data_IF_327752343625
#
_entry.id   IF_327752343625
#
_cell.length_a   1.000
_cell.length_b   1.000
_cell.length_c   1.000
_cell.angle_alpha   90.00
_cell.angle_beta   90.00
_cell.angle_gamma   90.00
#
_symmetry.space_group_name_H-M   'P 1'
#
loop_
_entity.id
_entity.type
_entity.pdbx_description
1 polymer ?
#
# COMPACT_ATOMS: atom_id res chain seq x y z
N UNK A 1 24.04 -22.54 63.02
CA UNK A 1 25.65 -22.61 62.91
C UNK A 1 25.70 -23.03 61.68
N UNK A 2 26.43 -22.58 60.30
CA UNK A 2 26.40 -22.46 59.49
C UNK A 2 26.07 -22.99 58.20
N UNK A 3 25.65 -22.51 57.13
CA UNK A 3 25.81 -22.43 55.71
C UNK A 3 25.42 -23.83 55.09
N UNK A 4 25.11 -24.17 53.72
CA UNK A 4 25.65 -23.58 52.66
C UNK A 4 24.52 -23.56 51.28
N UNK A 5 24.10 -21.99 51.03
CA UNK A 5 23.05 -21.83 49.70
C UNK A 5 24.07 -22.74 48.55
N UNK A 6 23.35 -23.87 47.81
CA UNK A 6 23.64 -24.64 46.71
C UNK A 6 22.62 -24.22 45.67
N UNK A 7 23.58 -23.38 45.09
CA UNK A 7 22.76 -22.46 43.75
C UNK A 7 22.42 -23.81 42.90
N UNK A 8 21.06 -23.40 41.93
CA UNK A 8 20.30 -24.02 40.95
C UNK A 8 20.63 -22.92 40.06
N UNK A 9 21.84 -23.65 38.73
CA UNK A 9 22.11 -23.39 37.90
C UNK A 9 21.07 -23.07 36.44
N UNK A 10 20.95 -21.94 36.44
CA UNK A 10 19.64 -21.41 35.44
C UNK A 10 20.25 -22.16 34.05
N UNK A 11 19.89 -23.35 33.81
CA UNK A 11 19.72 -23.93 32.33
C UNK A 11 19.02 -23.53 31.18
N UNK A 12 19.35 -22.33 30.95
CA UNK A 12 18.27 -21.48 29.56
C UNK A 12 19.19 -22.31 28.39
N UNK A 13 19.10 -23.47 27.84
CA UNK A 13 19.24 -23.86 26.79
C UNK A 13 18.30 -23.48 25.35
N UNK A 14 18.44 -21.59 25.35
CA UNK A 14 17.40 -21.41 24.30
C UNK A 14 18.45 -21.80 23.09
N UNK A 15 18.04 -22.87 22.15
CA UNK A 15 18.28 -23.23 20.76
C UNK A 15 18.19 -22.19 20.19
N UNK A 16 19.36 -20.73 19.76
CA UNK A 16 19.43 -20.21 18.39
C UNK A 16 19.18 -21.11 17.65
N UNK A 17 18.17 -20.85 16.82
CA UNK A 17 17.65 -21.56 15.60
C UNK A 17 18.46 -20.74 15.15
N UNK A 18 19.31 -21.16 13.97
CA UNK A 18 19.85 -20.27 12.90
C UNK A 18 19.24 -20.84 11.90
N UNK A 19 18.12 -19.66 11.51
CA UNK A 19 16.76 -19.57 10.46
C UNK A 19 17.77 -20.05 8.94
N UNK A 20 18.22 -20.28 8.57
CA UNK A 20 18.92 -19.97 7.37
C UNK A 20 18.06 -18.77 6.47
N UNK A 21 18.70 -17.62 6.49
CA UNK A 21 17.91 -16.83 5.44
C UNK A 21 17.51 -17.09 4.12
N UNK A 22 16.30 -18.00 3.65
CA UNK A 22 16.26 -18.87 2.10
C UNK A 22 15.98 -17.12 1.48
N UNK A 23 17.22 -16.95 0.95
CA UNK A 23 16.85 -15.86 -0.20
C UNK A 23 15.32 -16.29 -0.90
N UNK A 24 14.20 -16.10 -0.43
CA UNK A 24 13.18 -16.02 -0.78
C UNK A 24 13.53 -15.09 -2.69
N UNK A 25 13.95 -16.13 -3.27
CA UNK A 25 14.24 -15.68 -5.09
C UNK A 25 12.61 -15.20 -4.81
N UNK A 26 12.10 -13.95 -4.82
CA UNK A 26 10.90 -13.40 -5.20
C UNK A 26 10.37 -13.44 -6.05
N UNK A 27 9.66 -14.63 -6.83
CA UNK A 27 9.29 -14.89 -8.37
C UNK A 27 8.43 -13.79 -8.95
N UNK A 28 8.89 -13.05 -9.95
CA UNK A 28 8.68 -11.87 -10.18
C UNK A 28 6.75 -11.67 -10.02
N UNK A 29 5.84 -11.88 -9.43
CA UNK A 29 4.46 -12.12 -8.95
C UNK A 29 4.45 -11.33 -8.33
N UNK A 30 5.44 -11.47 -6.76
CA UNK A 30 5.15 -10.48 -5.47
C UNK A 30 5.23 -9.28 -5.33
N UNK A 31 6.44 -8.75 -6.59
CA UNK A 31 7.32 -7.38 -6.81
C UNK A 31 5.75 -6.69 -7.58
N UNK A 32 4.55 -7.34 -8.11
CA UNK A 32 3.35 -6.39 -8.78
C UNK A 32 2.20 -5.62 -7.65
N UNK A 33 2.26 -6.03 -6.07
CA UNK A 33 1.36 -6.09 -5.00
C UNK A 33 1.84 -4.62 -4.47
N UNK A 34 2.97 -4.62 -4.44
CA UNK A 34 3.88 -3.23 -3.42
C UNK A 34 3.86 -1.84 -4.33
N UNK A 35 3.38 -2.10 -5.48
CA UNK A 35 2.75 -1.08 -6.81
C UNK A 35 1.49 0.19 -6.47
N UNK A 36 0.31 -1.15 -6.06
CA UNK A 36 -0.93 -0.43 -5.69
C UNK A 36 -1.11 0.29 -4.96
N UNK A 37 -1.90 1.62 -5.52
CA UNK A 37 -1.86 2.48 -4.40
C UNK A 37 -3.09 3.11 -4.50
N UNK A 38 -3.57 2.95 -3.20
CA UNK A 38 -5.00 3.98 -3.00
C UNK A 38 -5.57 5.39 -2.72
N UNK A 39 -6.00 6.13 -3.27
CA UNK A 39 -6.17 7.54 -3.09
C UNK A 39 -7.64 7.65 -2.71
N UNK A 40 -7.94 8.90 -2.31
CA UNK A 40 -9.08 9.38 -1.93
C UNK A 40 -9.08 10.98 -2.39
N UNK A 41 -9.77 11.47 -3.08
CA UNK A 41 -9.94 12.62 -3.25
C UNK A 41 -11.69 13.16 -4.04
N UNK A 42 -11.43 14.50 -4.76
CA UNK A 42 -12.52 14.48 -5.78
C UNK A 42 -11.69 14.93 -6.94
N UNK A 43 -12.37 14.35 -8.26
CA UNK A 43 -11.76 14.77 -9.79
C UNK A 43 -12.46 15.79 -10.10
N UNK A 44 -11.62 16.63 -10.55
CA UNK A 44 -11.78 18.25 -10.53
C UNK A 44 -12.13 18.51 -12.01
N UNK A 45 -10.74 18.33 -12.69
CA UNK A 45 -10.73 18.97 -14.02
C UNK A 45 -10.05 17.82 -14.96
N UNK A 46 -10.17 17.80 -16.36
CA UNK A 46 -9.87 17.01 -17.34
C UNK A 46 -8.93 18.18 -18.17
N UNK A 47 -7.75 17.47 -18.45
CA UNK A 47 -6.51 17.91 -19.00
C UNK A 47 -6.27 17.36 -20.31
N UNK A 48 -6.70 17.18 -21.44
CA UNK A 48 -6.36 16.36 -22.10
C UNK A 48 -7.04 15.29 -21.96
N UNK A 49 -6.32 13.86 -22.00
CA UNK A 49 -6.68 13.02 -21.30
C UNK A 49 -6.29 12.17 -20.01
N UNK A 50 -5.79 13.15 -19.51
CA UNK A 50 -5.44 12.87 -17.88
C UNK A 50 -6.78 13.85 -16.87
N UNK A 51 -7.01 13.23 -16.03
CA UNK A 51 -8.11 14.13 -14.80
C UNK A 51 -7.04 14.73 -13.69
N UNK A 52 -7.62 15.36 -13.14
CA UNK A 52 -7.20 16.03 -11.68
C UNK A 52 -7.88 15.34 -10.59
N UNK A 53 -7.06 14.62 -9.49
CA UNK A 53 -7.49 14.27 -8.50
C UNK A 53 -7.07 14.80 -7.58
N UNK A 54 -7.95 16.01 -6.81
CA UNK A 54 -7.92 16.85 -5.61
C UNK A 54 -8.12 16.25 -4.20
N UNK A 55 -6.87 15.39 -3.88
CA UNK A 55 -6.49 14.94 -2.08
C UNK A 55 -6.56 15.71 -1.40
N UNK A 56 -6.42 15.37 -0.09
CA UNK A 56 -5.83 15.91 1.05
C UNK A 56 -4.34 16.44 0.63
N UNK A 57 -3.62 15.86 0.57
CA UNK A 57 -1.95 15.22 0.11
C UNK A 57 -1.45 16.48 -0.83
N UNK A 58 -2.50 16.78 -1.57
CA UNK A 58 -2.61 17.71 -3.30
C UNK A 58 -3.10 17.10 -4.19
N UNK A 59 -2.58 18.09 -5.36
CA UNK A 59 -3.53 17.49 -6.38
C UNK A 59 -2.88 16.42 -7.27
N UNK A 60 -3.29 15.14 -7.88
CA UNK A 60 -2.67 13.93 -7.97
C UNK A 60 -3.01 13.76 -9.60
N UNK A 61 -2.25 13.92 -10.61
CA UNK A 61 -2.85 13.47 -12.47
C UNK A 61 -3.15 11.57 -12.24
N UNK A 62 -4.69 11.84 -12.67
CA UNK A 62 -4.97 10.00 -13.19
C UNK A 62 -5.48 10.31 -14.16
N UNK A 63 -5.40 8.89 -14.74
CA UNK A 63 -6.01 8.20 -16.50
C UNK A 63 -6.52 6.99 -16.15
N UNK A 64 -7.61 6.53 -16.90
CA UNK A 64 -7.99 4.93 -17.11
C UNK A 64 -8.42 4.76 -18.49
N UNK A 65 -7.83 3.79 -18.35
CA UNK A 65 -8.07 2.67 -20.28
C UNK A 65 -9.63 1.92 -19.60
N UNK A 66 -9.75 1.18 -18.13
CA UNK A 66 -10.73 0.60 -17.95
C UNK A 66 -12.38 1.20 -17.15
N UNK A 67 -12.32 2.35 -16.67
CA UNK A 67 -12.97 3.19 -15.94
C UNK A 67 -13.50 4.74 -17.03
N UNK A 68 -14.38 4.59 -16.60
CA UNK A 68 -14.74 5.84 -17.32
C UNK A 68 -15.21 6.60 -16.57
N UNK A 69 -13.80 7.82 -16.22
CA UNK A 69 -13.72 8.65 -15.22
C UNK A 69 -14.83 9.82 -14.87
N UNK A 70 -15.18 10.02 -16.23
CA UNK A 70 -16.62 11.69 -16.77
C UNK A 70 -17.09 11.28 -15.62
N UNK A 71 -17.69 9.72 -15.13
CA UNK A 71 -19.15 9.47 -14.41
C UNK A 71 -18.96 10.00 -13.10
N UNK A 72 -17.71 10.20 -12.76
CA UNK A 72 -17.03 10.38 -11.59
C UNK A 72 -16.71 12.00 -11.28
N UNK A 73 -16.78 12.92 -12.20
CA UNK A 73 -16.17 14.67 -12.29
C UNK A 73 -17.34 14.95 -10.79
N UNK A 74 -16.04 16.06 -10.21
CA UNK A 74 -16.57 16.57 -9.22
C UNK A 74 -17.89 16.34 -7.96
N UNK A 75 -17.23 14.45 -7.68
CA UNK A 75 -17.58 13.54 -6.81
C UNK A 75 -16.44 12.87 -5.88
N UNK A 76 -16.76 13.07 -4.38
CA UNK A 76 -15.88 12.30 -3.90
C UNK A 76 -15.30 10.48 -4.66
N UNK A 77 -14.23 10.21 -4.71
CA UNK A 77 -13.92 9.20 -4.85
C UNK A 77 -12.93 8.52 -4.05
N UNK A 78 -12.72 7.00 -3.92
CA UNK A 78 -11.47 6.13 -3.81
C UNK A 78 -11.11 6.00 -5.13
N UNK A 79 -9.56 5.95 -5.74
CA UNK A 79 -9.08 5.16 -6.59
C UNK A 79 -8.45 4.44 -6.19
N UNK A 80 -8.13 3.40 -6.87
CA UNK A 80 -7.14 2.12 -6.50
C UNK A 80 -6.05 2.07 -7.97
N UNK A 81 -5.34 1.91 -8.25
CA UNK A 81 -4.66 1.65 -9.69
C UNK A 81 -2.99 1.82 -8.85
N UNK A 82 -1.74 1.94 -10.24
CA UNK A 82 -0.59 2.10 -10.22
C UNK A 82 -0.08 3.77 -10.97
N UNK A 83 1.37 4.19 -10.41
CA UNK A 83 1.70 5.52 -10.85
C UNK A 83 3.07 5.03 -12.04
N UNK A 84 2.51 5.18 -13.37
CA UNK A 84 3.59 5.33 -13.93
C UNK A 84 4.23 7.09 -14.22
N UNK A 85 4.98 7.01 -14.05
CA UNK A 85 5.33 8.40 -13.93
C UNK A 85 4.68 9.20 -12.75
N UNK A 86 4.81 10.41 -13.10
CA UNK A 86 3.87 11.35 -12.24
C UNK A 86 2.19 10.92 -12.42
N UNK A 87 1.71 10.32 -13.26
CA UNK A 87 0.18 9.53 -13.36
C UNK A 87 -0.36 8.26 -12.54
N UNK A 88 -1.11 8.79 -11.81
CA UNK A 88 -2.30 7.75 -11.89
C UNK A 88 -2.75 6.45 -12.30
N UNK A 89 -2.15 5.31 -12.82
CA UNK A 89 -3.33 4.55 -13.83
C UNK A 89 -4.40 3.97 -13.10
N UNK A 90 -5.96 4.46 -13.06
CA UNK A 90 -6.69 3.95 -12.55
C UNK A 90 -7.68 2.44 -12.66
N UNK A 91 -7.14 1.82 -12.11
CA UNK A 91 -8.12 -0.07 -12.12
C UNK A 91 -9.38 0.24 -11.56
N UNK A 92 -9.35 0.70 -10.33
CA UNK A 92 -10.72 0.50 -9.66
C UNK A 92 -11.14 1.88 -9.03
N UNK A 93 -12.69 2.39 -8.89
CA UNK A 93 -12.78 3.38 -8.25
C UNK A 93 -14.03 2.83 -7.68
N UNK A 94 -14.53 3.48 -6.34
CA UNK A 94 -15.32 3.88 -5.67
C UNK A 94 -15.86 4.95 -4.93
N UNK A 95 -17.28 4.95 -5.27
CA UNK A 95 -18.15 6.39 -4.83
C UNK A 95 -17.47 6.35 -3.13
N UNK A 96 -16.80 7.79 -3.14
CA UNK A 96 -16.71 7.62 -1.63
C UNK A 96 -18.01 7.96 -0.79
N UNK A 97 -18.89 7.04 0.11
CA UNK A 97 -19.97 7.20 0.29
C UNK A 97 -19.36 8.73 2.06
N UNK A 98 -19.91 9.42 1.83
CA UNK A 98 -19.62 10.49 2.50
C UNK A 98 -21.06 9.65 3.90
N UNK A 99 -21.11 9.48 4.92
CA UNK A 99 -22.14 8.70 6.12
C UNK A 99 -22.44 9.98 7.20
#
# INVERSE_FOLDING_TARGET
>A
MKKIILGIVLSTLILSGCTTKQNTVKTAEEKLQESVVTKTGTISTKVGDEYLLSTRDGIVNITSNKVNLDTYMKKPVRVTGMFSGSTLYVDKIESAITN
#
